data_IF_868300546112
#
_entry.id   IF_868300546112
#
_cell.length_a   1.000
_cell.length_b   1.000
_cell.length_c   1.000
_cell.angle_alpha   90.00
_cell.angle_beta   90.00
_cell.angle_gamma   90.00
#
_symmetry.space_group_name_H-M   'P 1'
#
loop_
_entity.id
_entity.type
_entity.pdbx_description
1 polymer ?
#
# COMPACT_ATOMS: atom_id res chain seq x y z
N UNK A 1 20.60 27.24 -1.02
CA UNK A 1 20.42 25.96 0.01
C UNK A 1 18.72 26.17 -0.18
N UNK A 2 18.03 27.76 -0.13
CA UNK A 2 17.00 28.43 0.22
C UNK A 2 16.43 27.84 -0.88
N UNK A 3 16.82 28.18 -2.42
CA UNK A 3 15.80 27.96 -3.21
C UNK A 3 16.09 26.71 -3.49
N UNK A 4 16.82 25.68 -3.32
CA UNK A 4 16.89 24.31 -3.81
C UNK A 4 15.56 23.69 -2.66
N UNK A 5 15.18 24.03 -1.32
CA UNK A 5 14.24 23.73 -1.17
C UNK A 5 13.16 23.81 -1.25
N UNK A 6 13.01 25.29 -1.71
CA UNK A 6 11.65 26.10 -2.08
C UNK A 6 11.09 24.96 -3.33
N UNK A 7 12.19 24.95 -4.54
CA UNK A 7 11.63 24.07 -5.65
C UNK A 7 11.39 22.50 -5.32
N UNK A 8 11.89 22.03 -4.61
CA UNK A 8 12.03 20.33 -4.00
C UNK A 8 10.38 20.50 -3.39
N UNK A 9 9.81 21.15 -2.76
CA UNK A 9 8.31 21.41 -1.33
C UNK A 9 7.42 21.83 -3.01
N UNK A 10 7.87 22.31 -3.83
CA UNK A 10 6.79 22.92 -4.81
C UNK A 10 6.52 21.66 -5.64
N UNK A 11 7.69 20.87 -6.03
CA UNK A 11 7.96 19.86 -6.85
C UNK A 11 6.96 18.62 -5.94
N UNK A 12 7.08 18.91 -4.84
CA UNK A 12 6.42 17.51 -4.22
C UNK A 12 4.88 17.71 -3.66
N UNK A 13 4.80 18.90 -4.00
CA UNK A 13 2.91 19.58 -4.00
C UNK A 13 2.46 18.99 -5.09
N UNK A 14 3.12 19.97 -6.44
CA UNK A 14 2.20 19.57 -7.46
C UNK A 14 1.99 17.78 -7.90
N UNK A 15 3.18 16.97 -7.53
CA UNK A 15 3.53 15.44 -7.66
C UNK A 15 1.84 14.93 -6.80
N UNK A 16 2.10 15.35 -5.47
CA UNK A 16 0.52 15.06 -4.87
C UNK A 16 -1.12 15.63 -5.49
N UNK A 17 -0.59 16.87 -5.78
CA UNK A 17 -2.11 16.76 -6.24
C UNK A 17 -2.47 16.27 -7.77
N UNK A 18 -1.47 16.07 -8.17
CA UNK A 18 -1.64 14.97 -9.69
C UNK A 18 -2.02 13.85 -9.37
N UNK A 19 -1.40 13.38 -8.45
CA UNK A 19 -1.97 11.83 -7.87
C UNK A 19 -3.04 11.69 -7.09
N UNK A 20 -3.16 12.60 -6.27
CA UNK A 20 -4.82 12.84 -5.71
C UNK A 20 -5.67 12.90 -7.38
N UNK A 21 -5.53 13.95 -7.91
CA UNK A 21 -6.83 14.15 -8.59
C UNK A 21 -6.95 13.03 -9.69
N UNK A 22 -5.94 12.30 -10.20
CA UNK A 22 -6.20 10.76 -10.86
C UNK A 22 -6.61 10.13 -10.44
N UNK A 23 -6.16 9.58 -9.58
CA UNK A 23 -6.52 8.90 -8.08
C UNK A 23 -8.53 8.66 -8.12
N UNK A 24 -8.69 10.10 -7.66
CA UNK A 24 -10.12 10.19 -7.48
C UNK A 24 -11.00 10.22 -8.08
N UNK A 25 -10.89 10.67 -9.66
CA UNK A 25 -11.03 10.72 -10.60
C UNK A 25 -11.03 9.52 -11.53
N UNK A 26 -9.89 8.38 -11.31
CA UNK A 26 -10.48 7.33 -11.78
C UNK A 26 -11.10 6.64 -11.28
N UNK A 27 -11.08 6.30 -9.97
CA UNK A 27 -11.88 5.89 -8.53
C UNK A 27 -13.41 5.80 -9.04
N UNK A 28 -13.90 7.82 -9.17
CA UNK A 28 -15.48 7.96 -9.22
C UNK A 28 -15.90 6.76 -10.40
N UNK A 29 -14.79 6.60 -11.21
CA UNK A 29 -15.61 6.19 -12.59
C UNK A 29 -15.08 4.36 -12.18
N UNK A 30 -14.65 4.11 -11.61
CA UNK A 30 -14.63 2.61 -11.62
C UNK A 30 -15.92 2.36 -10.31
N UNK A 31 -16.32 2.93 -9.88
CA UNK A 31 -17.18 3.07 -8.45
C UNK A 31 -19.03 2.90 -9.56
N UNK A 32 -19.22 3.56 -10.72
CA UNK A 32 -20.06 3.59 -11.43
C UNK A 32 -20.68 1.82 -12.52
N UNK A 33 -19.25 1.07 -12.16
CA UNK A 33 -18.96 -0.37 -12.84
C UNK A 33 -19.55 -1.18 -11.90
N UNK A 34 -19.67 -0.55 -10.42
CA UNK A 34 -19.74 -1.78 -9.87
C UNK A 34 -21.01 -2.38 -9.71
N UNK A 35 -20.92 -4.17 -9.91
CA UNK A 35 -22.85 -4.76 -10.28
C UNK A 35 -22.50 -4.94 -11.48
N UNK A 36 -21.59 -4.38 -12.24
CA UNK A 36 -21.79 -5.17 -14.03
C UNK A 36 -20.88 -6.16 -14.05
N UNK A 37 -21.25 -7.17 -15.06
CA UNK A 37 -20.84 -8.11 -15.62
C UNK A 37 -19.51 -7.63 -16.37
N UNK A 38 -18.69 -8.24 -15.88
CA UNK A 38 -17.01 -8.15 -16.19
C UNK A 38 -16.14 -9.04 -16.55
N UNK A 39 -15.74 -8.90 -17.46
CA UNK A 39 -14.64 -9.77 -18.58
C UNK A 39 -13.67 -10.24 -17.60
N UNK A 40 -13.57 -11.61 -16.77
CA UNK A 40 -12.32 -11.72 -16.07
C UNK A 40 -11.56 -12.63 -16.52
N UNK A 41 -9.95 -12.63 -16.47
CA UNK A 41 -8.72 -13.21 -16.89
C UNK A 41 -8.22 -13.55 -15.02
N UNK A 42 -7.22 -14.53 -15.20
CA UNK A 42 -6.24 -14.72 -13.94
C UNK A 42 -4.50 -14.65 -14.25
N UNK A 43 -4.36 -13.98 -13.41
CA UNK A 43 -2.70 -13.80 -13.49
C UNK A 43 -2.14 -15.17 -12.73
N UNK A 44 -1.76 -14.76 -11.63
CA UNK A 44 -1.11 -15.97 -11.36
C UNK A 44 -1.61 -17.15 -10.63
N UNK A 45 -2.68 -17.27 -10.84
CA UNK A 45 -3.85 -18.20 -9.57
C UNK A 45 -5.14 -18.27 -10.24
N UNK A 46 -6.16 -19.03 -10.19
CA UNK A 46 -7.23 -19.18 -10.12
C UNK A 46 -8.12 -17.68 -9.35
N UNK A 47 -7.37 -17.27 -8.16
CA UNK A 47 -7.96 -16.92 -7.32
C UNK A 47 -7.45 -15.45 -7.21
N UNK A 48 -6.33 -15.17 -8.58
CA UNK A 48 -5.83 -13.83 -8.54
C UNK A 48 -6.13 -13.49 -9.83
N UNK A 49 -7.30 -12.27 -9.72
CA UNK A 49 -8.40 -11.94 -10.76
C UNK A 49 -8.01 -10.53 -11.07
N UNK A 50 -8.13 -10.14 -12.51
CA UNK A 50 -8.06 -9.30 -13.03
C UNK A 50 -9.14 -9.08 -14.09
N UNK A 51 -9.49 -7.87 -14.21
CA UNK A 51 -10.54 -7.63 -15.22
C UNK A 51 -10.29 -6.23 -16.36
N UNK A 52 -11.22 -6.42 -17.10
CA UNK A 52 -10.62 -5.16 -18.23
C UNK A 52 -11.21 -3.75 -17.42
N UNK A 53 -11.40 -3.92 -16.23
CA UNK A 53 -11.39 -2.09 -15.87
C UNK A 53 -9.96 -2.03 -14.74
N UNK A 54 -9.32 -2.62 -14.64
CA UNK A 54 -8.24 -2.91 -14.15
C UNK A 54 -7.10 -1.98 -15.46
N UNK A 55 -7.08 -2.93 -15.97
CA UNK A 55 -6.26 -2.22 -17.52
C UNK A 55 -6.84 -1.21 -17.88
N UNK A 56 -8.01 -0.80 -18.12
CA UNK A 56 -8.54 0.72 -18.73
C UNK A 56 -8.33 1.30 -17.31
N UNK A 57 -8.79 1.18 -15.93
CA UNK A 57 -8.00 1.63 -15.29
C UNK A 57 -6.26 2.40 -15.04
N UNK A 58 -5.43 1.17 -15.39
CA UNK A 58 -4.22 1.77 -15.46
C UNK A 58 -3.91 2.82 -16.72
N UNK A 59 -4.46 2.34 -18.39
CA UNK A 59 -4.27 3.20 -19.24
C UNK A 59 -4.64 4.26 -18.83
N UNK A 60 -5.77 4.73 -18.15
CA UNK A 60 -6.58 5.89 -17.79
C UNK A 60 -5.48 6.88 -17.11
N UNK A 61 -4.79 6.27 -15.88
CA UNK A 61 -3.60 6.63 -15.08
C UNK A 61 -2.82 7.37 -15.78
N UNK A 62 -2.09 5.91 -16.22
CA UNK A 62 -0.67 6.30 -17.31
C UNK A 62 -0.33 7.56 -17.76
N UNK A 63 -1.68 7.36 -19.17
CA UNK A 63 -1.75 8.56 -19.89
C UNK A 63 -1.97 10.12 -19.00
N UNK A 64 -2.63 9.87 -18.28
CA UNK A 64 -2.80 11.38 -17.79
C UNK A 64 -1.54 12.02 -17.28
N UNK A 65 -0.81 11.31 -15.90
CA UNK A 65 0.56 11.22 -15.75
C UNK A 65 1.77 11.28 -16.60
N UNK A 66 2.06 10.77 -17.72
CA UNK A 66 2.99 10.93 -18.80
C UNK A 66 2.52 12.10 -19.54
N UNK A 67 1.17 12.55 -19.46
CA UNK A 67 0.53 13.97 -20.57
C UNK A 67 1.42 15.18 -19.48
N UNK A 68 1.65 15.16 -17.91
CA UNK A 68 2.12 16.67 -17.33
C UNK A 68 3.40 15.64 -17.06
N UNK A 69 3.67 14.79 -17.00
CA UNK A 69 5.05 14.54 -16.64
C UNK A 69 5.82 13.61 -17.61
N UNK A 70 6.47 13.77 -18.77
CA UNK A 70 6.25 13.19 -19.87
C UNK A 70 8.11 12.41 -19.70
N UNK A 71 8.99 12.76 -18.42
CA UNK A 71 10.37 12.40 -18.52
C UNK A 71 10.06 11.50 -16.68
N UNK A 72 8.99 11.44 -16.35
CA UNK A 72 8.97 10.59 -14.94
C UNK A 72 8.25 8.81 -15.74
N UNK A 73 9.22 8.21 -14.94
CA UNK A 73 9.24 6.34 -14.96
C UNK A 73 7.77 6.26 -13.81
N UNK A 74 7.01 5.22 -15.19
CA UNK A 74 6.02 5.04 -14.43
C UNK A 74 6.02 3.63 -14.48
N UNK A 75 5.95 2.76 -13.01
CA UNK A 75 5.54 1.15 -13.42
C UNK A 75 4.42 0.47 -12.50
N UNK A 76 3.33 -0.43 -12.95
CA UNK A 76 2.43 -0.29 -12.76
C UNK A 76 1.95 -1.91 -12.45
N UNK A 77 0.94 -2.17 -12.21
CA UNK A 77 0.98 -3.95 -11.25
C UNK A 77 0.18 -4.30 -13.13
N UNK A 78 -0.79 -3.58 -13.79
CA UNK A 78 -0.77 -5.00 -15.10
C UNK A 78 -0.11 -4.79 -16.25
N UNK A 79 1.48 -4.82 -15.54
CA UNK A 79 2.40 -4.59 -17.10
C UNK A 79 3.03 -3.15 -17.37
N UNK A 80 2.47 -2.22 -17.53
CA UNK A 80 2.71 -0.84 -18.23
C UNK A 80 4.17 -0.39 -17.49
N UNK A 81 5.19 -0.44 -18.24
CA UNK A 81 6.27 0.48 -17.68
C UNK A 81 6.38 0.93 -18.55
N UNK A 82 6.87 2.43 -18.51
CA UNK A 82 7.27 3.43 -19.58
C UNK A 82 8.61 4.44 -18.34
N UNK A 83 9.62 4.04 -19.41
CA UNK A 83 10.82 4.32 -18.85
C UNK A 83 11.46 5.77 -18.95
N UNK A 84 11.80 6.22 -17.47
CA UNK A 84 12.17 7.83 -17.26
C UNK A 84 12.89 8.25 -17.88
N UNK A 85 13.63 9.77 -17.57
CA UNK A 85 14.43 10.26 -17.94
C UNK A 85 15.21 10.70 -16.78
N UNK A 86 14.32 11.16 -16.04
CA UNK A 86 14.65 11.74 -14.38
C UNK A 86 14.48 10.49 -13.31
N UNK A 87 14.73 11.41 -11.81
CA UNK A 87 14.95 10.96 -10.62
C UNK A 87 13.20 10.54 -10.05
N UNK A 88 12.18 10.96 -10.66
CA UNK A 88 11.19 10.53 -10.00
C UNK A 88 9.91 8.80 -11.34
N UNK A 89 9.62 8.27 -9.96
CA UNK A 89 9.60 7.06 -9.45
C UNK A 89 8.07 7.11 -9.95
N UNK A 90 6.65 6.45 -10.19
CA UNK A 90 5.64 6.23 -10.23
C UNK A 90 5.36 4.77 -9.97
N UNK A 91 4.87 4.51 -8.84
CA UNK A 91 4.03 3.02 -8.90
C UNK A 91 2.60 3.46 -8.96
N UNK A 92 1.95 2.36 -9.21
CA UNK A 92 0.28 2.20 -9.73
C UNK A 92 -0.56 1.19 -9.36
N UNK A 93 -0.82 0.89 -8.53
CA UNK A 93 -2.12 -0.16 -8.57
C UNK A 93 -3.23 -0.06 -9.13
N UNK A 94 -3.86 -0.14 -10.19
CA UNK A 94 -5.25 0.44 -10.86
C UNK A 94 -6.44 -0.03 -10.26
N UNK A 95 -6.11 -1.22 -9.27
CA UNK A 95 -7.61 -1.48 -8.55
C UNK A 95 -6.60 -2.20 -7.34
N UNK A 96 -6.18 -1.60 -6.18
CA UNK A 96 -5.65 -2.47 -4.68
C UNK A 96 -7.21 -3.44 -4.43
N UNK A 97 -7.26 -4.50 -4.47
CA UNK A 97 -8.42 -5.79 -4.22
C UNK A 97 -9.14 -5.80 -4.84
N UNK A 98 -8.77 -5.97 -6.28
CA UNK A 98 -9.77 -6.34 -7.27
C UNK A 98 -11.02 -7.72 -7.21
N UNK A 99 -10.07 -8.76 -6.35
CA UNK A 99 -11.56 -9.50 -5.77
C UNK A 99 -12.36 -8.92 -5.21
N UNK A 100 -12.37 -7.52 -3.85
CA UNK A 100 -13.41 -7.04 -3.84
C UNK A 100 -14.38 -6.20 -4.81
N UNK A 101 -13.57 -5.76 -5.78
CA UNK A 101 -14.34 -5.27 -6.75
C UNK A 101 -15.09 -5.76 -7.71
N UNK A 102 -14.62 -6.88 -7.82
CA UNK A 102 -15.45 -8.15 -8.48
C UNK A 102 -16.62 -8.21 -7.86
N UNK A 103 -16.57 -8.47 -6.80
CA UNK A 103 -18.09 -8.92 -5.56
C UNK A 103 -18.41 -7.85 -5.41
N UNK A 104 -18.17 -6.37 -5.56
CA UNK A 104 -18.66 -5.27 -5.25
C UNK A 104 -18.50 -4.79 -3.37
N UNK A 105 -17.61 -5.83 -2.92
CA UNK A 105 -17.47 -5.57 -1.57
C UNK A 105 -16.63 -4.45 -1.11
N UNK A 106 -17.18 -3.86 -0.06
CA UNK A 106 -16.01 -2.93 0.26
C UNK A 106 -14.83 -3.00 0.45
N UNK A 107 -13.87 -2.10 0.45
CA UNK A 107 -12.05 -2.36 0.56
C UNK A 107 -11.60 -2.56 -0.52
N UNK A 108 -11.61 -1.68 -1.34
CA UNK A 108 -11.06 -1.92 -2.97
C UNK A 108 -10.92 -0.20 -3.05
N UNK A 109 -9.59 0.20 -3.41
CA UNK A 109 -9.24 1.47 -3.60
C UNK A 109 -8.36 1.49 -5.26
N UNK A 110 -7.52 2.36 -5.47
CA UNK A 110 -7.09 2.87 -6.27
C UNK A 110 -5.86 3.62 -5.60
N UNK A 111 -4.36 3.11 -5.83
CA UNK A 111 -3.08 3.55 -5.20
C UNK A 111 -2.30 4.29 -6.25
N UNK A 112 -1.78 5.18 -5.66
CA UNK A 112 -0.84 6.12 -6.44
C UNK A 112 0.52 6.60 -5.75
N UNK A 113 1.34 6.28 -5.91
CA UNK A 113 2.63 6.29 -5.18
C UNK A 113 3.94 6.93 -6.02
N UNK A 114 4.49 8.15 -5.62
CA UNK A 114 5.79 8.27 -6.30
C UNK A 114 6.88 8.88 -5.56
N UNK A 115 7.98 8.54 -5.98
CA UNK A 115 9.42 8.47 -5.34
C UNK A 115 9.86 9.45 -5.60
N UNK A 116 10.93 10.57 -4.89
CA UNK A 116 11.90 11.36 -5.67
C UNK A 116 13.21 10.69 -5.35
N UNK A 117 14.36 10.73 -5.81
CA UNK A 117 15.88 10.30 -5.39
C UNK A 117 15.48 8.84 -4.90
N UNK A 118 14.74 7.86 -5.52
CA UNK A 118 14.66 6.49 -4.50
C UNK A 118 13.92 6.56 -3.40
N UNK A 119 13.49 7.58 -2.49
CA UNK A 119 12.70 7.68 -1.50
C UNK A 119 10.76 8.03 -1.84
N UNK A 120 9.94 7.26 -1.41
CA UNK A 120 9.19 7.18 -1.32
C UNK A 120 8.18 8.47 -0.92
N UNK A 121 7.69 9.12 -1.16
CA UNK A 121 7.31 11.15 -1.04
C UNK A 121 6.19 11.17 -0.71
N UNK A 122 5.17 10.34 -1.97
CA UNK A 122 4.28 11.36 -2.52
C UNK A 122 2.99 9.68 -2.31
N UNK A 123 1.95 9.78 -1.81
CA UNK A 123 1.18 8.73 -1.55
C UNK A 123 -0.33 9.40 -1.93
N UNK A 124 -1.34 8.74 -2.81
CA UNK A 124 -2.56 9.06 -3.01
C UNK A 124 -3.68 7.73 -3.33
N UNK A 125 -4.14 7.70 -2.48
CA UNK A 125 -5.63 6.30 -2.40
C UNK A 125 -6.71 7.05 -1.83
N UNK A 126 -7.47 6.51 -3.16
CA UNK A 126 -8.54 6.72 -3.18
C UNK A 126 -9.80 5.36 -2.75
N UNK A 127 -10.56 5.42 -1.51
CA UNK A 127 -11.61 4.58 -1.90
C UNK A 127 -12.63 4.47 -1.93
N UNK A 128 -13.11 4.39 -3.42
CA UNK A 128 -14.17 4.71 -3.96
C UNK A 128 -15.94 4.52 -3.42
N UNK A 129 -16.25 3.38 -2.55
CA UNK A 129 -17.30 3.45 -1.89
C UNK A 129 -17.59 3.89 -0.47
N UNK A 130 -16.30 4.53 0.45
CA UNK A 130 -16.42 5.38 1.18
C UNK A 130 -15.96 6.85 1.07
N UNK A 131 -15.96 7.11 -0.52
CA UNK A 131 -15.78 8.62 -1.09
C UNK A 131 -14.44 9.13 0.17
N UNK A 132 -13.64 8.34 -0.01
CA UNK A 132 -12.19 8.77 0.92
C UNK A 132 -11.02 8.79 0.16
N UNK A 133 -10.49 10.27 -0.11
CA UNK A 133 -9.19 10.21 -0.70
C UNK A 133 -8.18 10.73 0.17
N UNK A 134 -7.30 9.55 0.72
CA UNK A 134 -5.74 10.00 1.27
C UNK A 134 -4.79 10.50 0.46
N UNK A 135 -4.52 11.32 1.24
CA UNK A 135 -2.94 11.99 0.28
C UNK A 135 -1.83 12.13 1.28
N UNK A 136 -0.97 12.50 0.82
CA UNK A 136 0.37 12.97 1.52
C UNK A 136 1.18 13.15 1.09
N UNK A 137 2.29 14.03 1.43
CA UNK A 137 3.74 14.25 1.16
C UNK A 137 4.58 14.48 2.25
N UNK A 138 5.86 14.64 2.01
CA UNK A 138 6.83 15.27 2.83
C UNK A 138 6.41 16.46 3.44
N UNK A 139 5.72 17.28 2.43
CA UNK A 139 5.67 18.95 2.58
C UNK A 139 4.29 19.07 3.64
N UNK A 140 3.52 17.95 3.32
CA UNK A 140 2.15 18.36 3.48
C UNK A 140 1.31 17.21 4.82
N UNK A 141 2.23 16.78 5.42
CA UNK A 141 1.85 15.59 6.12
C UNK A 141 0.76 14.73 5.28
N UNK A 142 0.01 14.03 6.11
CA UNK A 142 -1.11 12.94 5.66
C UNK A 142 -2.49 13.52 5.88
N UNK A 143 -3.04 13.35 4.74
CA UNK A 143 -4.64 13.82 5.19
C UNK A 143 -5.96 12.85 4.75
N UNK A 144 -6.76 12.76 5.08
CA UNK A 144 -8.10 12.43 4.42
C UNK A 144 -9.36 12.95 4.23
N UNK A 145 -9.35 13.54 2.87
CA UNK A 145 -10.88 14.14 2.33
C UNK A 145 -10.14 15.50 2.90
N UNK A 146 -8.82 15.73 2.94
CA UNK A 146 -8.33 17.45 3.20
C UNK A 146 -8.28 17.63 4.94
N UNK A 147 -8.37 16.44 5.62
CA UNK A 147 -8.22 16.48 6.79
C UNK A 147 -6.59 16.02 7.53
N UNK A 148 -6.31 16.50 8.23
CA UNK A 148 -4.97 15.61 8.94
C UNK A 148 -5.47 15.09 9.34
N UNK A 149 -5.14 13.51 9.32
CA UNK A 149 -4.60 12.70 10.49
C UNK A 149 -3.46 11.86 10.97
N UNK A 150 -3.64 11.09 11.60
CA UNK A 150 -2.40 10.56 12.27
C UNK A 150 -2.60 9.42 12.85
N UNK A 151 -1.25 8.18 12.80
CA UNK A 151 -1.50 7.17 13.20
C UNK A 151 -1.64 7.09 14.68
N UNK A 152 -2.50 5.53 15.02
CA UNK A 152 -2.99 5.55 16.07
C UNK A 152 -1.96 5.23 17.44
N UNK A 153 -2.49 6.00 19.03
CA UNK A 153 -1.30 6.02 19.86
C UNK A 153 -1.53 4.44 20.59
N UNK A 154 -2.02 3.70 20.55
CA UNK A 154 -2.13 2.55 20.66
C UNK A 154 -0.89 1.95 21.47
N UNK A 155 -0.52 1.34 22.45
CA UNK A 155 0.47 1.08 23.02
C UNK A 155 0.98 -0.06 23.42
N UNK A 156 0.17 -1.08 23.99
CA UNK A 156 -0.24 -2.74 24.24
C UNK A 156 -0.38 -3.23 23.11
N UNK A 157 -0.02 -4.25 22.63
CA UNK A 157 -0.24 -5.25 22.00
C UNK A 157 -2.06 -5.93 21.78
N UNK A 158 -2.34 -6.25 23.57
CA UNK A 158 -3.30 -6.94 23.60
C UNK A 158 -4.75 -5.94 23.40
N UNK A 159 -4.14 -4.92 23.46
CA UNK A 159 -5.65 -3.57 22.79
C UNK A 159 -5.43 -3.30 21.58
N UNK A 160 -4.40 -3.96 20.51
CA UNK A 160 -4.48 -3.34 19.02
C UNK A 160 -5.22 -4.13 18.11
N UNK A 161 -6.06 -3.16 17.06
CA UNK A 161 -6.33 -3.45 16.32
C UNK A 161 -5.46 -3.69 14.86
N UNK A 162 -5.32 -4.78 14.36
CA UNK A 162 -4.42 -5.32 13.00
C UNK A 162 -5.01 -5.71 12.13
N UNK A 163 -4.87 -5.26 11.20
CA UNK A 163 -5.15 -5.26 9.61
C UNK A 163 -4.15 -6.28 8.96
N UNK A 164 -4.31 -7.32 8.41
CA UNK A 164 -3.35 -8.46 7.52
C UNK A 164 -4.49 -9.08 6.21
N UNK A 165 -3.66 -9.32 4.94
CA UNK A 165 -3.92 -10.17 3.57
C UNK A 165 -3.36 -11.40 4.02
N UNK A 166 -3.78 -11.97 3.03
CA UNK A 166 -3.18 -13.82 2.78
C UNK A 166 -3.16 -13.95 1.10
N UNK A 167 -1.65 -14.71 0.98
CA UNK A 167 -1.53 -14.79 -0.33
C UNK A 167 -2.54 -15.24 -1.31
N UNK A 168 -2.19 -14.93 -2.45
CA UNK A 168 -3.03 -15.39 -3.63
C UNK A 168 -3.21 -17.09 -4.07
N UNK A 169 -1.38 -17.63 -3.67
CA UNK A 169 -1.44 -19.26 -3.52
C UNK A 169 -1.81 -19.47 -2.57
N UNK A 170 -2.26 -20.73 -2.31
CA UNK A 170 -3.15 -21.65 -1.92
C UNK A 170 -2.03 -22.20 -0.53
N UNK A 171 -0.97 -22.85 -1.47
CA UNK A 171 -0.05 -23.45 -0.53
C UNK A 171 0.49 -22.51 0.29
N UNK A 172 0.62 -21.37 0.06
CA UNK A 172 0.83 -20.26 1.11
C UNK A 172 0.10 -19.80 2.53
N UNK A 173 -1.44 -19.89 1.91
CA UNK A 173 -2.29 -19.44 3.20
C UNK A 173 -2.18 -20.34 4.03
N UNK A 174 -1.70 -21.84 3.95
CA UNK A 174 -2.21 -22.79 5.13
C UNK A 174 -0.90 -22.65 6.24
N UNK A 175 0.51 -22.37 5.78
CA UNK A 175 1.07 -21.52 7.23
C UNK A 175 1.08 -20.07 7.01
N UNK A 176 -0.02 -19.30 6.03
CA UNK A 176 -0.48 -17.59 7.14
C UNK A 176 -1.61 -18.16 8.11
N UNK A 177 -2.24 -19.46 7.63
CA UNK A 177 -3.36 -19.22 8.68
C UNK A 177 -2.68 -19.92 10.09
N UNK A 178 -2.00 -20.93 9.54
CA UNK A 178 -1.19 -21.11 11.39
C UNK A 178 -0.35 -20.00 12.48
N UNK A 179 0.06 -19.09 11.22
CA UNK A 179 0.65 -18.06 12.33
C UNK A 179 -0.08 -17.27 12.89
N UNK A 180 -1.80 -17.26 12.26
CA UNK A 180 -2.86 -16.66 13.08
C UNK A 180 -3.15 -17.14 14.51
N UNK A 181 -2.45 -18.33 14.43
CA UNK A 181 -2.92 -19.30 15.71
C UNK A 181 -2.01 -18.84 17.22
N UNK A 182 -0.75 -18.58 16.63
CA UNK A 182 0.19 -17.72 17.83
C UNK A 182 -0.03 -16.00 17.65
N UNK A 183 -0.85 -15.61 17.07
CA UNK A 183 -1.35 -13.94 16.68
C UNK A 183 -2.22 -13.61 17.77
N UNK A 184 -3.75 -14.17 17.15
CA UNK A 184 -5.15 -14.07 17.65
C UNK A 184 -5.44 -14.00 19.26
N UNK A 185 -4.15 -14.80 19.92
CA UNK A 185 -5.00 -14.64 21.24
C UNK A 185 -3.66 -13.32 22.03
N UNK A 186 -2.68 -12.96 21.02
CA UNK A 186 -2.52 -11.61 22.04
C UNK A 186 -2.63 -10.13 21.45
N UNK A 187 -3.47 -10.37 20.43
CA UNK A 187 -4.13 -8.76 20.24
C UNK A 187 -5.72 -8.58 20.21
N UNK A 188 -6.16 -7.69 20.20
CA UNK A 188 -7.93 -7.29 20.14
C UNK A 188 -8.29 -7.96 19.32
N UNK A 189 -8.01 -8.14 18.13
CA UNK A 189 -9.06 -8.68 17.09
C UNK A 189 -7.86 -8.08 15.52
N UNK A 190 -8.30 -9.28 14.57
CA UNK A 190 -7.98 -8.89 12.85
C UNK A 190 -8.94 -8.36 12.18
N UNK A 191 -8.67 -7.36 11.14
CA UNK A 191 -9.23 -6.99 9.64
C UNK A 191 -8.83 -7.82 8.93
N UNK A 192 -9.68 -8.04 7.90
CA UNK A 192 -9.25 -8.50 7.05
C UNK A 192 -9.84 -7.83 5.22
N UNK A 193 -9.67 -6.72 5.06
CA UNK A 193 -10.10 -5.85 4.22
C UNK A 193 -10.18 -6.36 3.15
N UNK A 194 -8.65 -6.65 2.49
CA UNK A 194 -8.53 -7.29 0.85
C UNK A 194 -8.34 -6.66 0.11
N UNK A 195 -7.51 -5.62 0.74
CA UNK A 195 -6.73 -4.37 -0.36
C UNK A 195 -5.50 -3.92 0.89
N UNK A 196 -4.36 -3.96 0.20
CA UNK A 196 -3.18 -3.45 1.01
C UNK A 196 -3.19 -2.07 0.79
N UNK A 197 -3.21 -1.44 0.21
CA UNK A 197 -3.24 -0.13 0.46
C UNK A 197 -4.32 0.76 0.87
N UNK A 198 -5.42 0.28 0.84
CA UNK A 198 -6.81 0.69 1.67
C UNK A 198 -6.52 0.39 3.25
N UNK A 199 -5.48 -0.93 3.46
CA UNK A 199 -5.29 -1.03 4.81
C UNK A 199 -3.92 -0.31 5.41
N UNK A 200 -3.09 -0.13 4.65
CA UNK A 200 -1.90 1.20 4.65
C UNK A 200 -2.31 2.28 5.34
N UNK A 201 -3.71 2.82 4.46
CA UNK A 201 -4.32 4.21 4.73
C UNK A 201 -5.21 4.13 6.11
N UNK A 202 -5.69 3.03 6.28
CA UNK A 202 -6.43 2.67 7.65
C UNK A 202 -5.45 2.87 9.04
N UNK A 203 -4.54 2.12 8.58
CA UNK A 203 -3.31 2.18 9.73
C UNK A 203 -2.76 4.17 9.55
N UNK A 204 -2.38 4.55 8.70
CA UNK A 204 -2.38 6.48 8.50
C UNK A 204 -3.52 7.36 9.23
N UNK A 205 -4.39 6.52 9.63
CA UNK A 205 -5.74 7.77 10.30
C UNK A 205 -5.98 6.42 11.26
N UNK A 206 -5.35 6.16 11.98
CA UNK A 206 -5.39 5.35 12.99
C UNK A 206 -6.58 4.65 13.83
N UNK A 207 -7.60 4.35 12.41
CA UNK A 207 -8.39 3.51 12.65
C UNK A 207 -8.18 1.19 12.75
N UNK A 208 -7.17 1.32 12.13
CA UNK A 208 -6.09 0.66 12.90
C UNK A 208 -5.02 0.42 13.07
N UNK A 209 -4.50 -0.58 14.32
CA UNK A 209 -3.31 0.08 15.18
C UNK A 209 -2.12 -0.57 14.50
N UNK A 210 -2.27 -1.35 13.75
CA UNK A 210 -0.88 -2.10 12.81
C UNK A 210 -2.08 -3.03 11.40
N UNK A 211 -0.62 -2.82 10.71
CA UNK A 211 -0.72 -3.74 9.65
C UNK A 211 0.35 -4.80 9.13
N UNK A 212 -0.25 -6.10 9.02
CA UNK A 212 1.04 -6.82 8.25
C UNK A 212 0.53 -8.01 7.13
N UNK A 213 1.62 -7.81 6.27
CA UNK A 213 1.15 -8.72 4.82
C UNK A 213 2.22 -9.42 4.34
N UNK A 214 2.05 -10.16 3.96
CA UNK A 214 3.52 -11.27 2.96
C UNK A 214 3.08 -10.78 1.45
N UNK A 215 4.36 -10.98 1.07
CA UNK A 215 4.60 -11.12 -0.59
C UNK A 215 3.94 -10.10 -0.98
N UNK A 216 3.66 -8.39 -0.92
CA UNK A 216 3.45 -7.73 -1.36
C UNK A 216 4.33 -6.56 -2.33
N UNK A 217 4.14 -6.36 -3.19
CA UNK A 217 4.66 -5.41 -4.31
C UNK A 217 4.92 -3.83 -4.66
N UNK A 218 5.34 -3.52 -5.04
CA UNK A 218 5.58 -1.94 -4.77
C UNK A 218 4.67 -1.43 -5.34
N UNK A 219 3.61 -1.63 -5.82
CA UNK A 219 1.95 -1.19 -6.43
C UNK A 219 1.44 -0.75 -5.03
N UNK A 220 1.69 -2.17 -4.28
CA UNK A 220 0.93 -2.04 -3.33
C UNK A 220 1.25 -1.32 -1.91
N UNK A 221 2.60 -1.12 -1.93
CA UNK A 221 2.99 -0.67 -0.53
C UNK A 221 3.01 1.09 -0.88
N UNK A 222 3.62 1.43 -2.02
CA UNK A 222 4.19 2.91 -2.08
C UNK A 222 2.99 3.86 -1.69
N UNK A 223 1.95 4.34 -2.10
CA UNK A 223 1.11 4.98 -1.34
C UNK A 223 0.76 5.14 -0.32
N UNK A 224 1.13 4.09 0.33
CA UNK A 224 0.33 3.99 1.96
C UNK A 224 1.71 4.09 2.68
N UNK A 225 2.82 3.33 1.87
CA UNK A 225 4.15 4.36 2.86
C UNK A 225 4.31 5.44 2.82
N UNK A 226 3.89 6.46 2.01
CA UNK A 226 3.79 7.57 2.02
C UNK A 226 2.78 8.26 3.13
N UNK A 227 1.34 7.48 3.02
CA UNK A 227 0.45 7.90 3.90
C UNK A 227 0.96 7.78 5.25
N UNK A 228 1.61 6.37 5.85
CA UNK A 228 2.08 6.04 7.45
C UNK A 228 3.18 7.08 7.72
N UNK A 229 4.03 6.66 6.71
CA UNK A 229 5.42 7.41 7.59
C UNK A 229 5.12 9.56 7.85
N UNK A 230 4.26 9.68 6.81
CA UNK A 230 3.97 11.18 7.00
C UNK A 230 2.57 11.45 7.71
N UNK A 231 1.79 10.19 8.33
CA UNK A 231 1.32 10.38 9.76
C UNK A 231 1.55 9.94 11.01
N UNK A 232 3.06 10.11 11.16
CA UNK A 232 4.59 9.83 12.39
C UNK A 232 4.11 8.31 12.56
N UNK A 233 3.82 7.19 11.47
CA UNK A 233 4.03 5.78 11.60
C UNK A 233 5.70 5.27 11.62
N UNK A 234 5.58 3.98 11.17
CA UNK A 234 6.76 3.49 10.71
C UNK A 234 6.15 2.20 9.80
N UNK A 235 6.64 2.05 8.58
CA UNK A 235 6.67 0.84 7.99
C UNK A 235 7.73 0.46 7.93
N UNK A 236 7.78 -0.88 7.50
CA UNK A 236 8.88 -1.93 7.25
C UNK A 236 9.00 -2.83 6.28
N UNK A 237 9.56 -3.26 5.82
CA UNK A 237 9.47 -4.96 5.19
C UNK A 237 11.30 -5.79 5.62
N UNK A 238 10.49 -6.76 5.97
CA UNK A 238 11.25 -7.57 6.97
C UNK A 238 11.32 -8.89 6.19
N UNK A 239 12.48 -9.80 6.14
CA UNK A 239 12.62 -11.14 5.29
C UNK A 239 13.08 -12.15 7.13
N UNK A 240 11.99 -12.35 7.80
CA UNK A 240 12.01 -13.78 8.56
C UNK A 240 12.79 -14.88 8.53
N UNK A 241 13.12 -14.89 7.46
CA UNK A 241 14.15 -16.27 6.78
C UNK A 241 15.78 -15.53 7.92
N UNK A 242 15.88 -14.26 8.04
CA UNK A 242 17.06 -13.97 8.43
C UNK A 242 17.47 -13.57 9.44
N UNK A 243 17.35 -14.28 10.62
CA UNK A 243 17.19 -14.49 12.01
C UNK A 243 18.52 -13.27 12.01
N UNK A 244 18.05 -12.19 12.97
CA UNK A 244 19.24 -11.18 13.61
C UNK A 244 18.79 -9.88 12.69
N UNK A 245 18.45 -9.72 11.51
CA UNK A 245 18.71 -8.36 10.48
C UNK A 245 17.02 -7.44 10.62
N UNK A 246 17.05 -7.28 11.36
CA UNK A 246 15.97 -6.00 11.78
C UNK A 246 17.45 -4.64 11.61
N UNK A 247 17.32 -4.68 10.73
CA UNK A 247 18.26 -3.28 10.40
C UNK A 247 16.63 -2.35 10.48
N UNK A 248 16.78 -1.36 11.52
CA UNK A 248 16.01 -0.30 11.15
C UNK A 248 15.76 0.11 9.48
N UNK A 249 14.55 0.92 9.47
CA UNK A 249 14.38 0.95 7.71
C UNK A 249 15.39 2.14 7.39
N UNK A 250 16.24 2.03 6.69
CA UNK A 250 16.40 3.05 5.56
C UNK A 250 15.62 2.31 4.81
N UNK A 251 14.17 2.80 4.31
CA UNK A 251 13.67 2.40 3.91
C UNK A 251 13.61 1.87 2.50
N UNK A 252 14.38 1.07 1.89
CA UNK A 252 14.72 -0.16 0.90
C UNK A 252 13.39 -0.74 0.72
N UNK A 253 12.03 -0.33 0.89
CA UNK A 253 10.85 -0.81 0.26
C UNK A 253 10.92 -1.37 -1.55
N UNK A 254 11.80 -0.61 -1.83
CA UNK A 254 11.82 -0.93 -3.26
C UNK A 254 13.25 -0.89 -3.66
N UNK A 255 14.35 -1.38 -3.16
CA UNK A 255 15.42 -1.81 -3.68
C UNK A 255 15.49 -2.30 -5.50
N UNK A 256 15.02 -3.23 -5.43
CA UNK A 256 13.96 -4.29 -6.94
C UNK A 256 13.05 -4.72 -5.98
N UNK A 257 12.31 -5.23 -7.72
CA UNK A 257 11.01 -6.09 -7.04
C UNK A 257 11.74 -7.82 -7.48
N UNK A 258 12.92 -7.77 -7.31
CA UNK A 258 13.87 -8.82 -7.27
C UNK A 258 14.15 -9.25 -6.02
N UNK A 259 13.89 -8.29 -4.76
CA UNK A 259 14.23 -8.47 -3.35
C UNK A 259 13.02 -8.97 -2.68
N UNK A 260 11.99 -8.58 -3.41
CA UNK A 260 10.53 -8.84 -2.50
C UNK A 260 10.72 -10.67 -3.27
N UNK A 261 9.94 -11.30 -1.97
CA UNK A 261 9.39 -12.36 -2.02
C UNK A 261 8.26 -12.59 -1.20
N UNK A 262 7.84 -14.24 -1.57
CA UNK A 262 6.84 -14.10 -1.04
C UNK A 262 6.79 -14.47 0.85
N UNK A 263 7.55 -14.68 1.28
CA UNK A 263 8.33 -14.96 2.65
C UNK A 263 8.52 -13.45 3.14
N UNK A 264 8.94 -12.26 2.28
CA UNK A 264 9.25 -10.90 2.93
C UNK A 264 7.81 -10.14 3.60
N UNK A 265 7.68 -9.67 4.58
CA UNK A 265 6.44 -9.20 5.23
C UNK A 265 6.79 -7.64 5.19
N UNK A 266 5.57 -7.19 4.85
CA UNK A 266 5.45 -5.56 5.21
C UNK A 266 4.74 -5.65 6.21
N UNK A 267 4.90 -4.63 7.76
CA UNK A 267 4.69 -4.31 8.73
C UNK A 267 4.76 -2.64 8.71
N UNK A 268 3.58 -2.27 9.19
CA UNK A 268 3.44 -0.51 9.85
C UNK A 268 2.58 -0.78 10.76
N UNK A 269 2.65 0.68 11.89
CA UNK A 269 2.18 0.77 12.64
C UNK A 269 2.90 2.31 13.06
N UNK A 270 2.53 2.94 14.32
CA UNK A 270 2.88 3.56 14.94
C UNK A 270 4.40 3.17 15.62
N UNK A 271 5.37 4.00 15.74
CA UNK A 271 6.25 3.98 16.98
C UNK A 271 6.34 2.94 18.05
N UNK A 272 5.37 3.31 18.87
CA UNK A 272 4.98 2.66 20.13
C UNK A 272 4.79 1.31 19.86
N UNK A 273 4.16 0.39 18.65
CA UNK A 273 4.04 -1.15 18.52
C UNK A 273 4.84 -1.63 17.34
N UNK A 274 5.52 -0.70 16.66
CA UNK A 274 5.96 -1.51 15.68
C UNK A 274 7.16 -2.78 15.91
N UNK A 275 7.88 -2.17 16.98
CA UNK A 275 8.78 -3.27 17.15
C UNK A 275 8.14 -4.94 17.95
N UNK A 276 7.10 -4.39 18.77
CA UNK A 276 5.90 -5.35 19.38
C UNK A 276 5.11 -6.10 18.07
N UNK A 277 4.80 -5.97 17.29
CA UNK A 277 4.09 -6.21 15.81
C UNK A 277 5.16 -7.18 15.20
N UNK A 278 6.43 -6.63 14.92
CA UNK A 278 7.44 -7.04 14.28
C UNK A 278 8.02 -8.71 14.94
N UNK A 279 8.15 -8.25 16.28
CA UNK A 279 8.07 -9.89 17.24
C UNK A 279 7.18 -10.73 17.25
N UNK A 280 5.84 -10.16 17.24
CA UNK A 280 4.48 -10.73 16.54
C UNK A 280 4.58 -11.73 15.85
N UNK A 281 4.87 -11.43 14.51
CA UNK A 281 4.54 -11.37 13.85
C UNK A 281 5.66 -12.74 12.96
N UNK A 282 7.17 -12.23 13.19
CA UNK A 282 8.27 -13.14 13.42
C UNK A 282 8.22 -14.38 13.87
N UNK A 283 7.85 -14.35 15.20
CA UNK A 283 7.94 -15.36 16.33
C UNK A 283 6.50 -16.47 16.32
N UNK A 284 5.30 -15.71 15.47
CA UNK A 284 4.68 -16.61 15.61
C UNK A 284 5.14 -17.87 14.01
N UNK A 285 5.71 -17.38 13.31
CA UNK A 285 6.13 -18.65 12.45
C UNK A 285 6.45 -19.68 13.28
N UNK A 286 5.90 -20.58 13.64
CA UNK A 286 5.72 -21.86 14.27
C UNK A 286 6.32 -22.90 13.10
N UNK A 287 7.38 -23.71 12.95
CA UNK A 287 7.80 -24.65 12.62
C UNK A 287 7.44 -25.68 13.14
N UNK A 288 6.47 -26.07 11.85
CA UNK A 288 5.84 -27.23 12.78
C UNK A 288 6.54 -28.29 11.16
N UNK A 289 7.80 -28.77 11.80
CA UNK A 289 8.22 -29.73 11.07
C UNK A 289 7.45 -31.41 12.08
#
# INVERSE_FOLDING_TARGET
MKDFQLSKKSIEEDLRLLASNITKKTGKKIAKKLGQRHTLTYKSSSTDLVTEIDEWSEREITKYISSHRPNDEIICEEGTHVQGKNNIRWFIDPIDGTTNFVYSHPGFSISVGAEIDKETQIGAIYAPLLNELFSASSSHGTTCNGKEVEVSKTKELSNALIATGFSYKSEFRGTQAKNLIGILPKIRDIRRMGGAAFDLASVACGRVDAFFEYGLSPWDISAGHALVKNAGGVIMTINPSKSGDYKQPEVNVLKSSSEISENTITVASSEHLIDQVVELVTNSQIDYS
#
